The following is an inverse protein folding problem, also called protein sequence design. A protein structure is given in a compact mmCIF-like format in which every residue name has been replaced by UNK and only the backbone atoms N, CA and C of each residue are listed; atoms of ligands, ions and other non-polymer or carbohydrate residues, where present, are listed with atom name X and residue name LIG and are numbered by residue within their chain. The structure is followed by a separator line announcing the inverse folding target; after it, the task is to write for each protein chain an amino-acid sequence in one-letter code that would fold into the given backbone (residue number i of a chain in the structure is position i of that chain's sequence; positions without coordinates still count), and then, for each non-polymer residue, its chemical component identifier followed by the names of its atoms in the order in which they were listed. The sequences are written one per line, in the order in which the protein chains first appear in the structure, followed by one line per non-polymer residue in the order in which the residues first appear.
data_IF_734326246034
#
_entry.id   IF_734326246034
#
_cell.length_a   1.000
_cell.length_b   1.000
_cell.length_c   1.000
_cell.angle_alpha   90.00
_cell.angle_beta   90.00
_cell.angle_gamma   90.00
#
_symmetry.space_group_name_H-M   'P 1'
#
loop_
_entity.id
_entity.type
_entity.pdbx_description
1 polymer ?
#
# COMPACT_ATOMS: atom_id res chain seq x y z
N UNK A 1 14.46 16.91 6.07
CA UNK A 1 15.11 15.46 6.10
C UNK A 1 14.56 14.74 7.20
N UNK A 2 14.59 15.27 8.15
CA UNK A 2 14.62 14.60 9.68
C UNK A 2 12.57 14.14 9.61
N UNK A 3 12.11 15.30 9.50
CA UNK A 3 10.33 15.23 9.72
C UNK A 3 9.65 14.22 8.60
N UNK A 4 9.80 13.92 7.20
CA UNK A 4 9.96 12.99 6.29
C UNK A 4 9.99 11.58 6.62
N UNK A 5 11.26 11.01 7.52
CA UNK A 5 11.95 10.07 8.36
C UNK A 5 11.05 9.41 9.21
N UNK A 6 10.25 10.95 10.19
CA UNK A 6 9.16 10.34 11.43
C UNK A 6 8.31 10.06 10.69
N UNK A 7 8.04 10.84 9.53
CA UNK A 7 6.11 10.33 8.83
C UNK A 7 6.23 8.92 8.55
N UNK A 8 7.47 8.34 7.30
CA UNK A 8 7.36 7.31 7.47
C UNK A 8 7.77 6.26 8.16
N UNK A 9 8.34 6.58 9.59
CA UNK A 9 8.54 5.46 10.81
C UNK A 9 7.59 5.15 11.11
N UNK A 10 6.47 6.25 11.26
CA UNK A 10 5.46 6.41 12.47
C UNK A 10 5.63 6.73 13.80
N UNK A 11 4.64 6.85 14.64
CA UNK A 11 4.84 6.73 16.11
C UNK A 11 3.44 6.19 16.83
N UNK A 12 3.31 5.59 17.79
CA UNK A 12 1.84 5.26 18.21
C UNK A 12 1.43 4.39 17.44
N UNK A 13 0.20 4.58 17.20
CA UNK A 13 -0.63 3.65 16.12
C UNK A 13 0.12 3.55 15.06
N UNK A 14 0.87 4.19 14.22
CA UNK A 14 1.51 3.90 13.22
C UNK A 14 2.91 3.66 13.04
N UNK A 15 3.42 3.05 14.61
CA UNK A 15 5.11 2.88 14.28
C UNK A 15 5.10 1.33 13.71
N UNK A 16 6.23 1.04 13.95
CA UNK A 16 6.56 -0.54 13.27
C UNK A 16 5.91 -1.67 14.37
N UNK A 17 5.74 -1.38 15.80
CA UNK A 17 5.34 -2.22 16.46
C UNK A 17 3.92 -2.54 15.86
N UNK A 18 2.91 -1.79 15.59
CA UNK A 18 1.85 -1.28 14.66
C UNK A 18 1.79 -2.19 13.65
N UNK A 19 2.72 -2.25 12.63
CA UNK A 19 2.59 -2.52 11.64
C UNK A 19 2.92 -4.12 11.56
N UNK A 20 3.75 -4.45 12.40
CA UNK A 20 4.57 -6.22 12.86
C UNK A 20 3.16 -6.68 13.27
N UNK A 21 2.32 -6.16 14.44
CA UNK A 21 1.23 -6.80 14.82
C UNK A 21 -0.16 -6.74 13.72
N UNK A 22 -0.08 -5.96 12.53
CA UNK A 22 -1.22 -6.19 11.57
C UNK A 22 -0.83 -7.31 11.02
N UNK A 23 1.20 -7.68 10.57
CA UNK A 23 1.36 -8.33 9.44
C UNK A 23 1.16 -9.98 10.83
N UNK A 24 1.49 -9.94 11.62
CA UNK A 24 0.84 -11.24 12.19
C UNK A 24 -0.12 -11.88 12.40
N UNK A 25 -1.36 -11.41 12.23
CA UNK A 25 -2.71 -10.99 12.06
C UNK A 25 -3.28 -11.60 10.71
N UNK A 26 -2.19 -11.38 9.84
CA UNK A 26 -2.84 -11.33 8.41
C UNK A 26 -1.89 -12.99 8.24
N UNK A 27 -0.94 -13.23 8.62
CA UNK A 27 -0.96 -14.56 8.83
C UNK A 27 -1.54 -15.46 9.69
N UNK A 28 -1.82 -15.07 10.73
CA UNK A 28 -2.89 -16.01 11.36
C UNK A 28 -4.35 -16.03 10.29
N UNK A 29 -4.68 -14.98 9.70
CA UNK A 29 -5.67 -15.33 8.82
C UNK A 29 -5.29 -16.23 7.19
N UNK A 30 -4.45 -16.56 7.02
CA UNK A 30 -3.86 -17.71 6.33
C UNK A 30 -2.79 -16.96 5.15
N UNK A 31 -2.45 -15.77 4.78
CA UNK A 31 -1.37 -15.04 4.56
C UNK A 31 -0.35 -16.10 4.55
N UNK A 32 0.72 -16.65 3.26
CA UNK A 32 1.63 -17.67 3.40
C UNK A 32 3.21 -16.74 2.80
N UNK A 33 2.57 -15.73 1.79
CA UNK A 33 3.98 -15.40 1.11
C UNK A 33 4.65 -14.64 1.92
N UNK A 34 5.88 -15.27 2.35
CA UNK A 34 6.57 -13.77 2.73
C UNK A 34 7.23 -12.85 2.50
N UNK A 35 6.63 -12.60 0.81
CA UNK A 35 7.46 -11.57 0.27
C UNK A 35 6.23 -10.18 0.32
N UNK A 36 5.38 -10.44 -0.44
CA UNK A 36 4.05 -9.85 0.38
C UNK A 36 4.07 -9.02 1.81
N UNK A 37 3.77 -10.10 2.59
CA UNK A 37 3.93 -9.80 3.76
C UNK A 37 5.21 -8.65 4.11
N UNK A 38 6.57 -9.00 3.70
CA UNK A 38 7.69 -7.66 3.66
C UNK A 38 7.43 -6.56 3.26
N UNK A 39 6.62 -6.36 1.87
CA UNK A 39 5.81 -5.02 1.50
C UNK A 39 5.77 -4.48 1.88
N UNK A 40 4.15 -5.26 2.25
CA UNK A 40 3.50 -4.57 3.65
C UNK A 40 3.70 -3.91 4.81
N UNK A 41 4.80 -4.52 5.55
CA UNK A 41 5.80 -4.10 6.48
C UNK A 41 6.06 -2.81 5.86
N UNK A 42 7.15 -2.55 5.24
CA UNK A 42 7.72 -1.59 4.77
C UNK A 42 7.14 -0.78 4.25
N UNK A 43 6.25 -0.73 3.36
CA UNK A 43 5.28 0.36 2.76
C UNK A 43 4.63 1.16 3.95
N UNK A 44 4.47 2.20 4.45
CA UNK A 44 3.97 2.82 5.58
C UNK A 44 2.26 3.30 4.92
N UNK A 45 1.32 2.24 5.22
CA UNK A 45 0.29 2.50 4.72
C UNK A 45 -0.44 3.83 5.23
N UNK A 46 -0.18 3.79 6.74
CA UNK A 46 -0.97 5.19 6.96
C UNK A 46 -0.62 6.56 6.15
N UNK A 47 0.59 6.93 5.28
CA UNK A 47 0.88 7.55 4.35
C UNK A 47 -0.72 7.90 3.39
N UNK A 48 -0.71 6.56 3.31
CA UNK A 48 -1.88 6.12 2.19
C UNK A 48 -3.63 6.87 2.60
N UNK A 49 -3.56 7.15 3.80
CA UNK A 49 -4.79 7.59 4.25
C UNK A 49 -5.10 9.04 4.73
N UNK A 50 -6.19 9.48 4.70
CA UNK A 50 -6.02 11.17 5.59
C UNK A 50 -5.51 10.98 7.24
N UNK A 51 -5.22 12.11 7.26
CA UNK A 51 -4.22 11.95 8.56
C UNK A 51 -5.36 12.18 10.01
N UNK A 52 -6.49 12.34 9.89
CA UNK A 52 -7.70 11.82 10.44
C UNK A 52 -7.60 10.27 10.55
N UNK A 53 -6.93 9.75 9.77
CA UNK A 53 -7.56 8.34 9.93
C UNK A 53 -6.04 7.29 9.98
N UNK A 54 -5.10 8.31 9.94
CA UNK A 54 -3.66 7.39 10.48
C UNK A 54 -3.63 6.45 11.26
N UNK A 55 -4.14 6.90 12.66
CA UNK A 55 -4.09 6.27 13.87
C UNK A 55 -5.07 4.43 13.11
N UNK A 56 -6.19 4.45 12.64
CA UNK A 56 -6.39 3.60 12.07
C UNK A 56 -6.35 2.56 10.76
N UNK A 57 -5.17 3.43 10.36
CA UNK A 57 -4.29 2.73 8.99
C UNK A 57 -3.77 1.25 9.25
N UNK A 58 -4.23 0.47 10.65
CA UNK A 58 -3.60 -0.84 10.68
C UNK A 58 -4.38 -1.53 11.30
N UNK A 59 -5.77 -1.28 11.18
CA UNK A 59 -6.71 -1.81 11.57
C UNK A 59 -6.94 -2.74 10.09
N UNK A 60 -7.18 -4.04 10.39
CA UNK A 60 -8.25 -4.49 8.89
C UNK A 60 -9.45 -4.55 8.50
N UNK A 61 -9.18 -3.32 8.35
CA UNK A 61 -10.51 -2.58 7.67
C UNK A 61 -10.37 -1.53 6.22
N UNK A 62 -11.58 -1.41 5.69
CA UNK A 62 -10.93 -0.20 4.75
C UNK A 62 -11.33 0.73 5.25
N UNK A 63 -10.72 1.67 4.85
CA UNK A 63 -10.84 3.08 5.02
C UNK A 63 -11.30 4.20 3.72
N UNK A 64 -12.12 5.16 4.29
CA UNK A 64 -12.19 6.03 3.38
C UNK A 64 -10.82 7.12 2.62
N UNK A 65 -10.72 7.23 1.49
CA UNK A 65 -9.49 7.94 1.19
C UNK A 65 -10.33 9.80 0.12
N UNK A 66 -11.36 9.70 0.57
CA UNK A 66 -12.28 11.11 -0.13
C UNK A 66 -12.75 10.52 -1.59
N UNK A 67 -13.56 11.48 -2.29
CA UNK A 67 -13.96 11.62 -3.18
C UNK A 67 -14.81 9.92 -3.71
N UNK A 68 -15.76 9.49 -2.71
CA UNK A 68 -16.57 8.18 -2.47
C UNK A 68 -15.62 7.09 -2.56
N UNK A 69 -14.20 7.54 -2.71
CA UNK A 69 -13.28 5.79 -2.64
C UNK A 69 -12.53 5.31 -1.45
N UNK A 70 -12.49 4.10 -1.11
CA UNK A 70 -11.77 3.44 -0.21
C UNK A 70 -10.35 2.86 -0.20
N UNK A 71 -9.33 2.55 0.45
CA UNK A 71 -8.40 1.69 0.52
C UNK A 71 -8.80 0.55 0.98
N UNK A 72 -8.38 -0.10 0.69
CA UNK A 72 -8.89 -1.54 0.44
C UNK A 72 -8.46 -1.93 1.41
N UNK A 73 -8.92 -3.18 2.32
CA UNK A 73 -8.54 -3.70 3.69
C UNK A 73 -7.36 -4.59 3.45
N UNK A 74 -6.43 -4.32 4.66
CA UNK A 74 -5.24 -4.92 4.31
C UNK A 74 -5.40 -6.55 3.87
N UNK A 75 -6.31 -7.16 4.57
CA UNK A 75 -6.23 -8.75 4.20
C UNK A 75 -6.31 -9.00 2.89
N UNK A 76 -7.93 -8.11 2.26
CA UNK A 76 -8.12 -8.14 0.69
C UNK A 76 -6.70 -7.83 0.11
N UNK A 77 -5.62 -6.72 0.29
CA UNK A 77 -4.41 -6.61 -0.52
C UNK A 77 -3.43 -7.35 -0.84
N UNK A 78 -3.42 -8.52 0.67
CA UNK A 78 -2.76 -8.79 0.34
C UNK A 78 -2.94 -10.23 -0.15
N UNK A 79 -4.01 -10.86 0.09
CA UNK A 79 -4.80 -11.74 -0.77
C UNK A 79 -4.98 -11.93 -2.23
N UNK A 80 -5.30 -10.83 -2.65
CA UNK A 80 -5.07 -10.12 -4.23
C UNK A 80 -3.67 -10.51 -4.80
N UNK A 81 -3.26 -10.09 -3.76
CA UNK A 81 -1.39 -9.67 -4.32
C UNK A 81 -0.49 -11.58 -4.06
N UNK A 82 -0.85 -11.65 -3.16
CA UNK A 82 -0.37 -13.89 -3.46
C UNK A 82 -1.45 -14.44 -4.43
N UNK A 83 -2.33 -14.16 -4.52
CA UNK A 83 -3.13 -15.09 -5.81
C UNK A 83 -2.24 -14.69 -7.06
N UNK A 84 -1.99 -13.08 -7.17
CA UNK A 84 -1.81 -12.89 -8.45
C UNK A 84 -0.12 -13.24 -9.05
N UNK A 85 0.93 -13.68 -7.32
CA UNK A 85 2.18 -14.07 -7.45
C UNK A 85 2.22 -15.90 -7.55
N UNK A 86 1.45 -16.14 -7.12
CA UNK A 86 0.91 -17.40 -7.58
C UNK A 86 1.32 -18.14 -9.36
N UNK A 87 1.34 -17.34 -10.23
CA UNK A 87 1.31 -17.84 -11.20
C UNK A 87 2.58 -17.44 -11.73
N UNK A 88 3.83 -17.05 -11.09
CA UNK A 88 5.07 -17.18 -11.20
C UNK A 88 5.54 -15.45 -10.78
N UNK A 89 7.01 -15.36 -11.19
CA UNK A 89 7.80 -14.21 -11.66
C UNK A 89 7.13 -13.19 -12.42
N UNK A 90 6.35 -12.30 -11.95
CA UNK A 90 5.70 -10.83 -13.15
C UNK A 90 7.02 -10.07 -13.56
N UNK A 91 6.90 -9.89 -14.73
CA UNK A 91 7.96 -8.84 -15.19
C UNK A 91 7.05 -7.62 -14.96
N UNK A 92 5.62 -7.36 -15.40
CA UNK A 92 4.50 -6.17 -15.78
C UNK A 92 3.66 -6.35 -15.10
N UNK A 93 2.86 -5.63 -14.94
CA UNK A 93 1.55 -5.73 -13.77
C UNK A 93 0.88 -4.37 -14.51
N UNK A 94 -0.44 -4.66 -14.50
CA UNK A 94 -1.62 -3.78 -14.95
C UNK A 94 -2.12 -3.17 -13.61
N UNK A 95 -2.51 -2.09 -13.03
CA UNK A 95 -3.78 -2.20 -11.76
C UNK A 95 -4.38 -0.87 -12.56
N UNK A 96 -5.95 -1.28 -12.43
CA UNK A 96 -6.87 -0.80 -12.30
C UNK A 96 -7.58 -0.06 -11.19
N UNK A 97 -7.88 0.80 -11.30
CA UNK A 97 -8.09 1.62 -9.89
C UNK A 97 -6.66 2.40 -8.84
N UNK A 98 -5.70 3.08 -9.15
CA UNK A 98 -4.90 3.72 -8.56
C UNK A 98 -5.46 4.14 -6.79
N UNK A 99 -6.34 4.87 -6.89
CA UNK A 99 -7.20 5.26 -5.68
C UNK A 99 -5.97 5.57 -4.92
N UNK A 100 -5.97 5.75 -3.87
CA UNK A 100 -4.59 6.07 -2.76
C UNK A 100 -3.46 5.76 -3.03
N UNK A 101 -2.82 4.84 -4.15
CA UNK A 101 -1.93 4.50 -4.76
C UNK A 101 -1.18 3.26 -3.59
N UNK A 102 -1.91 2.85 -2.50
CA UNK A 102 -1.10 1.65 -1.30
C UNK A 102 -1.05 0.03 -2.27
N UNK A 103 -1.82 0.10 -2.83
CA UNK A 103 -2.13 -1.38 -3.58
C UNK A 103 -0.13 -1.33 -4.79
N UNK A 104 -0.61 -0.39 -5.81
CA UNK A 104 0.20 0.22 -6.56
C UNK A 104 1.56 0.04 -6.13
N UNK A 105 2.01 0.45 -4.46
CA UNK A 105 3.02 0.93 -3.83
C UNK A 105 4.02 -0.47 -3.56
N UNK A 106 2.58 -1.37 -3.10
CA UNK A 106 3.37 -2.98 -2.30
C UNK A 106 3.60 -3.25 -3.84
N UNK A 107 2.41 -3.72 -5.20
CA UNK A 107 3.13 -4.06 -6.15
C UNK A 107 4.62 -3.77 -6.98
N UNK A 108 4.66 -2.22 -6.89
CA UNK A 108 6.15 -2.00 -7.16
C UNK A 108 7.30 -2.60 -6.42
N UNK A 109 7.27 -2.97 -5.42
CA UNK A 109 8.71 -3.60 -4.25
C UNK A 109 8.25 -5.49 -4.96
N UNK A 110 7.59 -5.99 -6.00
CA UNK A 110 7.54 -6.96 -6.08
C UNK A 110 7.55 -7.53 -7.30
N UNK A 111 7.41 -6.41 -8.69
CA UNK A 111 7.83 -6.42 -9.88
C UNK A 111 8.33 -5.81 -10.77
N UNK A 112 9.10 -5.88 -11.69
CA UNK A 112 9.75 -4.98 -12.69
C UNK A 112 9.11 -3.47 -12.87
N UNK A 113 7.97 -4.06 -13.47
CA UNK A 113 7.18 -2.65 -13.97
C UNK A 113 5.72 -2.82 -13.30
N UNK A 114 5.00 -1.85 -12.80
CA UNK A 114 3.55 -1.73 -12.23
C UNK A 114 3.66 0.12 -13.51
N UNK A 115 1.94 -0.40 -14.43
CA UNK A 115 1.63 0.36 -14.54
C UNK A 115 -0.09 0.59 -13.76
N UNK A 116 -0.53 1.88 -13.69
CA UNK A 116 -1.90 1.91 -12.62
C UNK A 116 -2.44 3.43 -13.21
N UNK A 117 -3.43 2.71 -13.55
CA UNK A 117 -4.76 3.97 -14.23
C UNK A 117 -6.07 4.30 -13.42
N UNK A 118 -5.81 5.89 -13.08
CA UNK A 118 -7.11 6.79 -12.15
C UNK A 118 -8.26 7.13 -13.11
N UNK A 119 -9.11 7.42 -12.94
CA UNK A 119 -10.42 8.06 -13.31
C UNK A 119 -10.39 9.68 -12.92
N UNK A 120 -10.05 9.52 -11.62
CA UNK A 120 -10.36 10.55 -10.76
C UNK A 120 -8.67 11.40 -10.55
N UNK A 121 -8.79 12.46 -11.36
CA UNK A 121 -7.53 13.23 -11.41
C UNK A 121 -6.54 13.47 -10.29
N UNK A 122 -7.74 14.04 -8.76
CA UNK A 122 -7.27 14.59 -7.86
C UNK A 122 -6.30 13.62 -6.86
N UNK A 123 -6.85 11.70 -6.93
CA UNK A 123 -6.75 10.49 -6.49
C UNK A 123 -4.96 10.93 -6.77
N UNK A 124 -5.29 10.50 -8.53
CA UNK A 124 -4.07 9.96 -9.10
C UNK A 124 -2.82 11.13 -9.03
N UNK A 125 -2.69 12.29 -8.78
CA UNK A 125 -2.24 13.55 -8.47
C UNK A 125 -1.75 12.95 -7.08
N UNK A 126 -2.44 12.93 -6.11
CA UNK A 126 -2.20 12.48 -4.67
C UNK A 126 -1.15 11.31 -4.58
N UNK A 127 -1.43 10.21 -5.13
CA UNK A 127 -0.82 8.95 -5.63
C UNK A 127 0.52 9.41 -6.13
N UNK A 128 0.64 10.22 -7.17
CA UNK A 128 2.50 10.64 -7.88
C UNK A 128 2.92 11.24 -7.07
N UNK A 129 2.19 11.92 -5.78
CA UNK A 129 3.42 12.65 -5.16
C UNK A 129 3.98 11.49 -3.92
N UNK A 130 2.89 10.98 -3.46
CA UNK A 130 3.34 9.74 -2.82
C UNK A 130 4.77 8.88 -3.15
N UNK A 131 4.60 8.11 -4.69
CA UNK A 131 5.74 7.85 -4.96
C UNK A 131 6.70 8.37 -5.17
N UNK A 132 6.32 9.43 -5.62
CA UNK A 132 7.96 10.48 -5.81
C UNK A 132 8.53 10.50 -3.97
N UNK A 133 7.67 11.04 -3.47
CA UNK A 133 8.44 10.83 -1.60
C UNK A 133 9.01 9.61 -1.06
N UNK A 134 8.14 8.68 -1.96
CA UNK A 134 8.57 7.00 -1.38
C UNK A 134 10.18 6.46 -2.51
N UNK A 135 10.25 7.07 -3.31
CA UNK A 135 11.31 6.93 -4.38
C UNK A 135 11.17 5.90 -5.24
N UNK A 136 9.70 5.57 -5.51
CA UNK A 136 9.25 4.28 -5.92
C UNK A 136 9.44 4.96 -8.07
N UNK A 137 10.18 4.25 -8.63
CA UNK A 137 10.59 4.79 -10.07
C UNK A 137 10.22 4.34 -11.06
N UNK A 138 9.45 2.54 -10.97
CA UNK A 138 8.96 1.66 -11.88
C UNK A 138 7.84 1.75 -12.08
N UNK A 139 6.63 3.03 -11.51
CA UNK A 139 5.37 3.11 -11.54
C UNK A 139 4.73 4.06 -12.86
N UNK A 140 4.26 3.78 -13.66
CA UNK A 140 3.79 4.34 -14.86
C UNK A 140 2.48 4.45 -14.48
N UNK A 141 1.88 5.88 -14.17
CA UNK A 141 0.46 6.41 -14.07
C UNK A 141 -0.60 6.84 -15.18
N UNK A 142 -1.46 6.66 -15.44
CA UNK A 142 -2.47 6.59 -16.64
C UNK A 142 -3.59 7.48 -15.99
#
# INVERSE_FOLDING_TARGET
MAMIDLQHRGIGMTSDRTRKRLIKRLREKGIRDSNVLNAMRTIPRHIFVDEALASRAYEDTALPIGRGQTISQPYIVARMTELLLESGPLDTVLEIGTGSGYQTALLSRLVRRVYSVERIESLQRLARLRFQELGLRNIRLH
#
